data_IF_212471522055
#
_entry.id   IF_212471522055
#
_cell.length_a   1.000
_cell.length_b   1.000
_cell.length_c   1.000
_cell.angle_alpha   90.00
_cell.angle_beta   90.00
_cell.angle_gamma   90.00
#
_symmetry.space_group_name_H-M   'P 1'
#
loop_
_entity.id
_entity.type
_entity.pdbx_description
1 polymer ?
#
# COMPACT_ATOMS: atom_id res chain seq x y z
N UNK A 1 -19.52 15.77 -18.96
CA UNK A 1 -19.00 16.02 -17.39
C UNK A 1 -17.65 16.46 -17.43
N UNK A 2 -17.05 17.81 -17.00
CA UNK A 2 -15.39 17.51 -16.96
C UNK A 2 -14.12 16.54 -16.66
N UNK A 3 -13.56 15.84 -16.65
CA UNK A 3 -12.88 15.06 -16.11
C UNK A 3 -11.33 15.76 -15.92
N UNK A 4 -10.93 15.18 -14.63
CA UNK A 4 -9.53 15.21 -14.38
C UNK A 4 -8.69 14.02 -14.63
N UNK A 5 -7.62 14.91 -14.97
CA UNK A 5 -6.64 13.68 -15.08
C UNK A 5 -5.75 13.97 -14.08
N UNK A 6 -5.44 12.80 -12.94
CA UNK A 6 -4.63 12.78 -12.16
C UNK A 6 -3.43 11.67 -12.56
N UNK A 7 -2.66 12.28 -12.82
CA UNK A 7 -1.38 12.12 -12.70
C UNK A 7 -0.42 11.43 -10.86
N UNK A 8 -0.27 10.16 -11.38
CA UNK A 8 0.95 8.95 -9.71
C UNK A 8 1.64 9.30 -10.20
N UNK A 9 3.16 9.86 -9.21
CA UNK A 9 4.30 9.63 -9.59
C UNK A 9 4.36 8.74 -8.49
N UNK A 10 5.65 7.91 -8.80
CA UNK A 10 5.32 6.95 -7.86
C UNK A 10 7.16 6.37 -7.90
N UNK A 11 7.84 5.84 -7.24
CA UNK A 11 9.43 5.44 -6.64
C UNK A 11 9.16 3.89 -6.37
N UNK A 12 9.76 2.79 -7.11
CA UNK A 12 9.11 1.69 -6.18
C UNK A 12 8.58 0.31 -7.08
N UNK A 13 8.27 -0.06 -6.74
CA UNK A 13 7.68 -1.15 -7.96
C UNK A 13 5.85 -1.07 -6.96
N UNK A 14 5.30 -2.55 -7.36
CA UNK A 14 4.00 -2.03 -7.42
C UNK A 14 3.17 -1.70 -6.08
N UNK A 15 2.03 -0.48 -5.90
CA UNK A 15 1.48 0.21 -5.17
C UNK A 15 0.31 0.36 -4.58
N UNK A 16 -0.27 -0.99 -3.85
CA UNK A 16 -1.92 -1.54 -3.90
C UNK A 16 -2.49 0.18 -3.32
N UNK A 17 -1.81 0.68 -2.61
CA UNK A 17 -2.61 1.76 -2.06
C UNK A 17 -2.72 2.93 -3.30
N UNK A 18 -1.74 3.28 -4.12
CA UNK A 18 -1.87 3.73 -5.54
C UNK A 18 -2.97 3.40 -6.46
N UNK A 19 -3.13 2.30 -6.70
CA UNK A 19 -4.19 1.32 -7.68
C UNK A 19 -5.64 1.64 -6.93
N UNK A 20 -5.54 1.04 -5.54
CA UNK A 20 -7.29 1.77 -5.09
C UNK A 20 -6.91 3.39 -5.29
N UNK A 21 -6.92 3.96 -5.06
CA UNK A 21 -6.37 5.46 -5.58
C UNK A 21 -7.05 5.54 -6.84
N UNK A 22 -6.28 5.10 -7.76
CA UNK A 22 -6.74 5.07 -9.14
C UNK A 22 -8.06 4.79 -9.41
N UNK A 23 -8.30 3.56 -9.05
CA UNK A 23 -9.75 3.24 -9.35
C UNK A 23 -10.58 3.46 -8.52
N UNK A 24 -10.70 4.62 -7.54
CA UNK A 24 -11.89 5.46 -7.19
C UNK A 24 -11.89 6.55 -7.34
N UNK A 25 -10.72 7.24 -7.87
CA UNK A 25 -11.02 8.27 -9.51
C UNK A 25 -11.95 7.91 -10.47
N UNK A 26 -11.19 6.89 -11.29
CA UNK A 26 -12.13 6.31 -12.32
C UNK A 26 -13.07 5.95 -11.88
N UNK A 27 -13.29 5.51 -10.79
CA UNK A 27 -14.93 4.73 -10.39
C UNK A 27 -15.58 6.62 -10.49
N UNK A 28 -15.56 7.65 -10.24
CA UNK A 28 -15.91 9.08 -10.22
C UNK A 28 -15.77 9.78 -11.60
N UNK A 29 -15.53 9.22 -12.22
CA UNK A 29 -15.30 9.39 -13.90
C UNK A 29 -13.72 10.71 -14.25
N UNK A 30 -12.79 10.34 -13.37
CA UNK A 30 -11.64 10.83 -13.37
C UNK A 30 -10.56 10.02 -14.40
N UNK A 31 -10.08 10.44 -15.25
CA UNK A 31 -8.58 9.93 -15.65
C UNK A 31 -7.48 10.08 -15.13
N UNK A 32 -6.92 8.80 -15.33
CA UNK A 32 -5.56 8.38 -14.00
C UNK A 32 -4.52 7.52 -15.28
N UNK A 33 -2.93 8.43 -14.96
CA UNK A 33 -1.89 7.50 -15.48
C UNK A 33 -0.38 7.77 -14.25
N UNK A 34 0.04 6.80 -14.79
CA UNK A 34 1.15 6.41 -13.89
C UNK A 34 2.69 7.02 -14.83
N UNK A 35 3.38 7.67 -14.01
CA UNK A 35 5.04 8.02 -14.10
C UNK A 35 5.88 7.31 -12.82
N UNK A 36 6.35 6.07 -13.32
CA UNK A 36 7.28 5.11 -12.21
C UNK A 36 8.79 5.31 -12.65
N UNK A 37 9.15 5.31 -11.70
CA UNK A 37 10.63 5.40 -11.54
C UNK A 37 10.98 3.91 -10.49
N UNK A 38 11.30 2.65 -11.42
CA UNK A 38 11.41 1.76 -10.54
C UNK A 38 12.61 1.76 -9.37
N UNK A 39 13.52 2.50 -9.08
CA UNK A 39 14.13 2.84 -8.24
C UNK A 39 15.58 1.83 -8.29
N UNK A 40 16.13 1.03 -9.78
CA UNK A 40 16.78 0.38 -9.92
C UNK A 40 18.01 0.45 -8.82
N UNK A 41 18.88 -0.58 -8.24
CA UNK A 41 19.83 -0.60 -7.71
C UNK A 41 19.73 0.35 -6.48
N UNK A 42 19.09 1.58 -5.87
CA UNK A 42 18.39 2.57 -5.39
C UNK A 42 18.00 1.72 -3.87
N UNK A 43 18.45 3.04 -2.96
CA UNK A 43 17.98 2.56 -1.62
C UNK A 43 16.64 1.90 -1.19
N UNK A 44 15.99 1.70 -2.17
CA UNK A 44 14.53 0.84 -2.48
C UNK A 44 14.59 -0.73 -2.85
N UNK A 45 16.12 -0.67 -3.57
CA UNK A 45 16.27 -2.09 -4.15
C UNK A 45 16.79 -3.32 -2.75
N UNK A 46 16.33 -3.97 -2.47
CA UNK A 46 16.48 -4.73 -1.25
C UNK A 46 17.76 -6.06 -1.88
N UNK A 47 17.91 -6.26 -3.35
CA UNK A 47 18.59 -7.19 -3.39
C UNK A 47 19.84 -6.66 -4.02
N UNK A 48 20.05 -5.48 -4.21
CA UNK A 48 21.18 -5.62 -4.64
C UNK A 48 21.53 -3.72 -4.75
N UNK A 49 21.71 -2.98 -3.47
CA UNK A 49 22.17 -1.60 -3.62
C UNK A 49 23.88 -1.14 -4.27
N UNK A 50 23.67 -0.36 -5.29
CA UNK A 50 24.36 0.44 -6.08
C UNK A 50 24.85 1.74 -6.57
N UNK A 51 25.53 2.73 -6.04
CA UNK A 51 25.20 4.03 -6.16
C UNK A 51 25.57 3.94 -7.12
N UNK A 52 26.94 3.53 -7.95
CA UNK A 52 27.17 4.00 -9.35
C UNK A 52 26.24 3.28 -10.62
N UNK A 53 25.75 2.23 -9.95
CA UNK A 53 24.42 1.60 -11.08
C UNK A 53 23.22 2.84 -10.85
N UNK A 54 23.21 2.71 -9.65
CA UNK A 54 22.14 3.48 -9.06
C UNK A 54 21.81 4.86 -10.67
N UNK A 55 22.80 5.56 -10.05
CA UNK A 55 23.24 6.74 -11.12
C UNK A 55 23.46 6.73 -12.58
N UNK A 56 23.90 5.24 -12.99
CA UNK A 56 23.64 5.16 -14.21
C UNK A 56 22.30 4.55 -14.94
N UNK A 57 21.18 4.18 -14.49
CA UNK A 57 20.21 3.72 -14.54
C UNK A 57 19.17 4.50 -13.82
N UNK A 58 19.14 5.85 -13.59
CA UNK A 58 18.61 7.08 -12.89
C UNK A 58 17.54 7.12 -14.25
N UNK A 59 15.85 7.09 -13.54
CA UNK A 59 14.76 7.32 -14.49
C UNK A 59 14.29 8.52 -14.23
N UNK A 60 14.67 9.66 -13.36
CA UNK A 60 14.85 11.16 -13.28
C UNK A 60 13.85 11.68 -14.39
N UNK A 61 14.59 11.77 -15.84
CA UNK A 61 14.19 12.45 -16.71
C UNK A 61 13.22 11.56 -17.96
N UNK A 62 13.07 10.49 -17.29
CA UNK A 62 11.77 9.25 -17.90
C UNK A 62 10.51 10.25 -16.65
N UNK A 63 10.65 10.15 -15.75
CA UNK A 63 9.26 10.62 -14.54
C UNK A 63 9.15 12.21 -15.01
N UNK A 64 9.59 13.01 -15.24
CA UNK A 64 9.66 14.10 -15.59
C UNK A 64 9.04 14.14 -17.24
N UNK A 65 9.62 13.37 -17.80
CA UNK A 65 8.96 13.45 -19.48
C UNK A 65 7.55 12.96 -19.25
N UNK A 66 7.23 12.12 -18.67
CA UNK A 66 5.96 11.50 -18.80
C UNK A 66 4.82 12.23 -17.66
N UNK A 67 5.40 13.17 -16.79
CA UNK A 67 4.89 14.18 -15.86
C UNK A 67 4.05 15.41 -16.75
N UNK A 68 5.46 15.77 -18.07
CA UNK A 68 4.94 16.50 -18.90
C UNK A 68 4.21 16.46 -19.89
N UNK A 69 4.33 15.09 -20.66
CA UNK A 69 3.62 14.72 -22.02
C UNK A 69 1.95 14.37 -21.13
N UNK A 70 2.39 14.11 -20.27
CA UNK A 70 0.09 13.61 -19.77
C UNK A 70 -0.06 15.17 -19.65
N UNK A 71 0.33 16.00 -19.11
CA UNK A 71 -0.12 17.40 -19.11
C UNK A 71 -1.68 17.20 -17.68
N UNK A 72 -1.00 16.78 -16.64
CA UNK A 72 -1.94 16.47 -15.84
C UNK A 72 -2.52 17.49 -15.15
N UNK A 73 -3.75 17.79 -14.49
CA UNK A 73 -4.64 18.81 -14.12
C UNK A 73 -3.91 18.73 -12.14
N UNK A 74 -3.53 17.33 -12.05
CA UNK A 74 -3.04 17.14 -10.98
C UNK A 74 -2.51 15.70 -10.50
N UNK A 75 -0.78 16.07 -10.14
CA UNK A 75 0.23 15.52 -9.75
C UNK A 75 -0.01 14.98 -8.51
N UNK A 76 0.27 13.73 -7.92
CA UNK A 76 0.31 12.91 -6.71
C UNK A 76 1.51 12.09 -6.98
N UNK A 77 2.27 12.18 -5.44
CA UNK A 77 2.87 11.30 -4.95
C UNK A 77 2.77 10.69 -4.07
N UNK A 78 2.87 9.23 -4.10
CA UNK A 78 3.21 8.07 -3.13
C UNK A 78 4.67 8.63 -2.13
N UNK A 79 4.50 8.75 -0.86
CA UNK A 79 5.82 9.05 -0.46
C UNK A 79 5.83 8.54 0.95
N UNK A 80 6.71 7.50 1.13
CA UNK A 80 7.49 6.55 2.15
C UNK A 80 8.75 7.78 2.95
N UNK A 81 9.22 7.52 4.03
CA UNK A 81 10.20 8.46 4.66
C UNK A 81 11.42 8.85 3.67
N UNK A 82 11.85 6.99 3.42
CA UNK A 82 12.97 6.40 1.88
C UNK A 82 13.04 7.00 0.85
N UNK A 83 11.70 7.52 0.50
CA UNK A 83 11.77 7.93 -0.57
C UNK A 83 11.36 9.64 -1.15
N UNK A 84 10.80 10.26 0.11
CA UNK A 84 10.70 11.80 0.16
C UNK A 84 11.98 12.47 0.09
N UNK A 85 12.90 12.16 -0.46
CA UNK A 85 13.65 13.00 -1.08
C UNK A 85 13.99 13.07 -2.70
N UNK A 86 13.18 11.84 -3.06
CA UNK A 86 13.34 11.62 -4.74
C UNK A 86 11.97 12.37 -4.83
N UNK A 87 10.43 12.07 -4.59
CA UNK A 87 9.46 12.91 -4.42
C UNK A 87 9.71 14.67 -4.15
N UNK A 88 10.40 14.95 -3.32
CA UNK A 88 10.81 16.07 -3.00
C UNK A 88 11.80 16.78 -4.64
N UNK A 89 12.83 16.41 -5.06
CA UNK A 89 13.17 16.37 -6.37
C UNK A 89 12.67 16.72 -7.89
N UNK A 90 11.66 15.18 -7.92
CA UNK A 90 10.81 15.51 -8.73
C UNK A 90 9.51 16.59 -8.82
N UNK A 91 9.64 16.75 -7.91
CA UNK A 91 8.31 17.50 -7.37
C UNK A 91 8.47 19.33 -7.69
N UNK A 92 9.74 19.83 -7.10
CA UNK A 92 10.74 20.95 -7.55
C UNK A 92 10.90 20.96 -9.11
N UNK A 93 11.33 20.00 -9.96
CA UNK A 93 11.73 19.89 -11.16
C UNK A 93 10.67 20.35 -11.82
N UNK A 94 9.65 19.62 -11.67
CA UNK A 94 8.05 19.56 -12.19
C UNK A 94 7.12 20.66 -12.23
N UNK A 95 7.25 21.36 -10.49
CA UNK A 95 7.17 22.76 -10.75
C UNK A 95 7.64 24.25 -11.45
N UNK A 96 9.19 23.76 -11.48
CA UNK A 96 9.41 24.78 -12.69
C UNK A 96 9.06 24.51 -13.72
N UNK A 97 8.68 23.69 -14.49
CA UNK A 97 8.26 23.25 -15.61
C UNK A 97 6.67 23.55 -15.71
N UNK A 98 5.81 23.06 -14.93
CA UNK A 98 4.24 23.40 -14.99
C UNK A 98 4.36 23.95 -13.45
N UNK A 99 4.28 24.88 -13.16
CA UNK A 99 3.69 26.14 -12.20
C UNK A 99 2.61 26.02 -11.49
N UNK A 100 1.97 25.58 -12.88
CA UNK A 100 0.22 26.00 -12.32
C UNK A 100 -0.81 24.44 -12.07
N UNK A 101 0.09 23.54 -12.05
CA UNK A 101 -0.50 22.11 -11.82
C UNK A 101 0.09 22.14 -10.12
N UNK A 102 -1.34 21.32 -9.80
CA UNK A 102 -1.14 21.68 -8.06
C UNK A 102 -0.60 20.15 -8.36
N UNK A 103 0.28 19.77 -6.67
CA UNK A 103 0.53 18.79 -6.54
C UNK A 103 0.36 18.51 -4.95
N UNK A 104 -0.14 17.23 -4.83
CA UNK A 104 -0.21 16.44 -3.58
C UNK A 104 0.28 15.52 -3.43
N UNK A 105 0.68 15.62 -1.61
CA UNK A 105 1.78 13.97 -1.08
C UNK A 105 1.21 13.06 -0.58
N UNK A 106 1.10 12.28 -0.52
CA UNK A 106 0.30 10.92 0.12
C UNK A 106 0.91 9.96 0.58
N UNK A 107 0.15 9.08 1.46
CA UNK A 107 1.14 7.77 1.84
C UNK A 107 1.93 7.89 3.51
N UNK A 108 2.40 7.11 3.85
CA UNK A 108 2.84 7.31 5.49
C UNK A 108 3.43 8.69 5.61
N UNK A 109 4.83 8.91 5.17
CA UNK A 109 5.63 10.40 5.44
C UNK A 109 4.62 11.38 5.19
N UNK A 110 3.88 11.87 4.77
CA UNK A 110 2.58 12.67 5.16
C UNK A 110 2.16 12.29 6.01
N UNK A 111 1.67 11.74 6.09
CA UNK A 111 0.64 10.79 7.47
C UNK A 111 1.36 11.25 8.51
N UNK A 112 2.41 10.83 8.86
CA UNK A 112 3.23 10.85 9.90
C UNK A 112 3.81 12.07 10.22
N UNK A 113 4.40 12.89 9.25
CA UNK A 113 5.43 14.21 9.45
C UNK A 113 4.66 15.58 8.47
N UNK A 114 3.61 14.96 8.80
CA UNK A 114 2.80 16.30 8.04
C UNK A 114 3.07 17.69 7.84
N UNK A 115 3.50 18.29 8.84
CA UNK A 115 3.96 19.48 9.48
C UNK A 115 5.19 19.76 8.48
N UNK A 116 6.16 18.92 8.82
CA UNK A 116 7.46 18.79 7.85
C UNK A 116 7.53 18.52 6.62
N UNK A 117 6.27 17.96 5.78
CA UNK A 117 6.15 17.94 4.49
C UNK A 117 5.74 19.08 4.11
N UNK A 118 4.80 19.88 4.56
CA UNK A 118 4.41 21.02 4.34
C UNK A 118 5.21 22.13 4.53
N UNK A 119 6.14 22.34 4.81
CA UNK A 119 7.29 23.03 4.84
C UNK A 119 7.82 23.01 3.85
N UNK A 120 7.94 21.77 3.22
CA UNK A 120 8.47 21.86 1.49
C UNK A 120 7.53 22.18 0.70
N UNK A 121 8.00 23.65 0.35
CA UNK A 121 6.91 24.43 -1.03
C UNK A 121 6.84 23.77 -2.16
N UNK A 122 7.24 22.74 -2.35
CA UNK A 122 7.16 21.95 -3.58
C UNK A 122 5.95 20.94 -3.73
N UNK A 123 4.83 20.74 -3.11
CA UNK A 123 3.66 20.23 -2.34
C UNK A 123 2.97 21.30 -2.29
N UNK A 124 1.61 20.91 -2.88
CA UNK A 124 0.36 22.30 -3.06
C UNK A 124 -0.57 21.89 -1.20
N UNK A 125 -0.49 20.33 -1.58
CA UNK A 125 -1.40 19.84 -0.53
C UNK A 125 -0.94 18.53 -0.23
N UNK A 126 -0.93 17.92 1.23
CA UNK A 126 -1.13 16.65 1.27
C UNK A 126 -2.44 15.70 1.76
N UNK A 127 -2.11 14.75 1.52
CA UNK A 127 -3.25 13.46 2.21
C UNK A 127 -2.84 12.82 3.64
N UNK A 128 -3.32 13.00 4.64
CA UNK A 128 -3.12 11.66 5.66
C UNK A 128 -4.01 10.87 5.80
N UNK A 129 -3.31 9.81 6.39
CA UNK A 129 -4.63 8.49 6.47
C UNK A 129 -4.61 7.77 5.08
N UNK A 130 -6.16 7.60 5.04
CA UNK A 130 -6.89 6.95 3.92
C UNK A 130 -6.98 7.73 3.05
N UNK A 131 -6.59 7.75 1.79
CA UNK A 131 -6.49 8.98 0.46
C UNK A 131 -8.10 8.35 -0.11
N UNK A 132 -8.69 7.76 -0.53
CA UNK A 132 -9.69 7.62 -1.42
C UNK A 132 -10.54 8.81 -1.72
N UNK A 133 -11.17 9.05 -0.38
CA UNK A 133 -13.03 10.01 -0.36
C UNK A 133 -11.57 11.61 -0.58
N UNK A 134 -10.71 11.97 0.21
CA UNK A 134 -10.01 13.04 0.20
C UNK A 134 -9.54 13.38 -1.64
N UNK A 135 -8.87 12.38 -1.96
CA UNK A 135 -8.37 12.80 -3.41
C UNK A 135 -9.25 12.81 -4.27
N UNK A 136 -10.40 11.93 -4.07
CA UNK A 136 -11.75 12.36 -5.10
C UNK A 136 -12.44 13.65 -5.25
N UNK A 137 -12.31 14.18 -3.77
CA UNK A 137 -12.74 15.13 -3.10
C UNK A 137 -11.69 16.47 -3.81
N UNK A 138 -10.73 16.29 -3.47
CA UNK A 138 -9.95 17.44 -4.10
C UNK A 138 -9.88 17.42 -5.71
N UNK A 139 -9.48 16.07 -6.33
CA UNK A 139 -10.06 16.11 -7.35
C UNK A 139 -11.32 17.26 -8.11
N UNK A 140 -12.27 16.76 -7.54
CA UNK A 140 -13.28 17.57 -7.75
C UNK A 140 -13.53 19.14 -7.40
N UNK A 141 -13.04 19.27 -6.24
CA UNK A 141 -12.65 20.85 -6.26
C UNK A 141 -11.61 21.74 -7.06
N UNK A 142 -10.72 20.95 -7.50
CA UNK A 142 -9.96 21.42 -8.53
C UNK A 142 -10.60 21.94 -9.47
N UNK A 143 -11.49 20.34 -10.15
CA UNK A 143 -12.32 20.73 -11.77
C UNK A 143 -13.62 21.91 -11.79
N UNK A 144 -14.15 21.78 -10.62
CA UNK A 144 -14.94 23.20 -10.74
C UNK A 144 -14.91 24.07 -9.95
N UNK A 145 -13.36 24.61 -9.71
CA UNK A 145 -12.66 25.86 -9.15
C UNK A 145 -13.13 26.43 -7.62
N UNK A 146 -13.52 25.40 -7.06
CA UNK A 146 -13.72 25.39 -5.42
C UNK A 146 -12.71 25.23 -4.46
N UNK A 147 -12.41 26.08 -3.31
CA UNK A 147 -12.14 25.89 -2.43
C UNK A 147 -11.69 24.67 -1.70
N UNK A 148 -10.22 23.58 -1.71
CA UNK A 148 -10.68 22.34 -1.48
C UNK A 148 -10.22 22.40 0.06
N UNK A 149 -10.13 23.72 0.94
CA UNK A 149 -9.08 23.74 2.26
C UNK A 149 -10.11 23.21 3.04
N UNK A 150 -11.34 23.22 3.26
CA UNK A 150 -12.45 22.10 3.95
C UNK A 150 -12.34 20.70 4.09
N UNK A 151 -11.72 20.11 2.79
CA UNK A 151 -11.59 18.51 2.38
C UNK A 151 -10.97 18.08 3.87
N UNK A 152 -11.86 16.96 4.50
CA UNK A 152 -11.01 15.85 5.68
C UNK A 152 -10.06 15.42 5.22
N UNK A 153 -9.18 14.94 6.09
CA UNK A 153 -7.74 14.65 5.92
C UNK A 153 -6.74 15.46 5.13
N UNK A 154 -7.22 16.39 4.37
CA UNK A 154 -6.37 17.28 3.26
C UNK A 154 -5.56 18.28 4.51
N UNK A 155 -4.31 18.36 4.01
CA UNK A 155 -3.38 19.69 5.19
C UNK A 155 -2.52 20.13 3.72
N UNK A 156 -2.71 21.59 3.95
CA UNK A 156 -2.23 22.85 2.67
C UNK A 156 -1.61 24.17 3.70
N UNK A 157 -1.11 24.83 3.00
CA UNK A 157 -0.40 26.02 3.88
C UNK A 157 -1.20 26.94 3.71
N UNK A 158 -1.56 27.65 5.27
CA UNK A 158 -2.51 28.98 5.11
C UNK A 158 -2.14 29.91 4.58
N UNK A 159 -2.49 30.72 4.95
CA UNK A 159 -2.76 32.28 3.80
C UNK A 159 -1.06 33.48 4.38
N UNK A 160 -0.61 32.55 5.61
CA UNK A 160 0.47 33.31 6.63
C UNK A 160 1.74 32.20 6.43
N UNK A 161 1.55 31.02 5.66
CA UNK A 161 2.41 30.27 5.48
C UNK A 161 2.38 28.75 6.40
N UNK A 162 1.58 28.97 6.87
CA UNK A 162 1.42 28.22 8.44
C UNK A 162 0.99 26.52 7.74
N UNK A 163 1.56 25.55 8.15
CA UNK A 163 0.84 24.34 7.95
C UNK A 163 -0.52 24.13 8.74
N UNK A 164 -1.66 23.89 8.02
CA UNK A 164 -2.66 24.01 8.29
C UNK A 164 -3.46 22.23 8.00
N UNK A 165 -4.18 21.65 9.09
CA UNK A 165 -4.48 20.30 8.65
C UNK A 165 -5.53 19.76 9.16
N UNK A 166 -6.39 19.37 8.46
CA UNK A 166 -7.89 19.32 8.33
C UNK A 166 -8.73 18.08 9.29
N UNK A 167 -9.05 17.85 10.01
CA UNK A 167 -9.58 16.31 10.92
C UNK A 167 -9.79 15.48 9.98
N UNK A 168 -9.44 14.07 10.55
CA UNK A 168 -9.35 12.67 9.68
C UNK A 168 -10.96 12.29 9.56
N UNK A 169 -11.03 12.07 8.04
CA UNK A 169 -12.51 11.34 8.40
C UNK A 169 -12.76 10.37 9.20
N UNK A 170 -13.68 9.65 9.45
CA UNK A 170 -14.29 8.33 9.59
C UNK A 170 -13.46 7.22 8.94
N UNK A 171 -13.03 6.28 9.10
CA UNK A 171 -12.58 5.02 8.26
C UNK A 171 -13.19 4.26 7.67
N UNK A 172 -13.14 3.90 6.14
CA UNK A 172 -14.18 3.17 5.33
C UNK A 172 -14.31 1.62 6.11
N UNK A 173 -15.61 1.95 7.07
CA UNK A 173 -15.86 0.75 7.68
C UNK A 173 -15.96 -0.52 7.23
N UNK A 174 -16.68 -0.51 5.92
CA UNK A 174 -16.83 -1.40 4.98
C UNK A 174 -16.23 -1.78 3.88
N UNK A 175 -15.15 -2.57 3.61
CA UNK A 175 -13.36 -2.50 2.30
C UNK A 175 -14.52 -3.04 1.16
N UNK A 176 -15.79 -3.50 1.27
CA UNK A 176 -16.29 -4.21 0.41
C UNK A 176 -16.80 -3.36 -0.63
N UNK A 177 -16.97 -1.66 -0.28
CA UNK A 177 -17.38 -1.22 -1.00
C UNK A 177 -16.23 -0.04 -1.37
N UNK A 178 -15.09 -0.90 -1.23
CA UNK A 178 -14.29 -0.34 -2.34
C UNK A 178 -14.03 -0.52 -3.83
N UNK A 179 -13.64 -0.24 -5.02
CA UNK A 179 -13.09 -0.89 -6.40
C UNK A 179 -12.64 -1.71 -6.11
N UNK A 180 -12.02 -2.53 -7.31
CA UNK A 180 -10.88 -3.29 -6.84
C UNK A 180 -9.77 -2.71 -7.33
N UNK A 181 -8.72 -2.91 -7.05
CA UNK A 181 -7.36 -2.10 -7.46
C UNK A 181 -6.82 -2.54 -8.72
N UNK A 182 -6.67 -1.01 -9.48
CA UNK A 182 -6.11 -0.48 -10.89
C UNK A 182 -5.08 -0.91 -11.11
N UNK A 183 -5.04 -2.73 -11.46
CA UNK A 183 -3.70 -3.22 -12.05
C UNK A 183 -3.45 -2.55 -13.23
N UNK A 184 -4.09 -2.45 -14.28
CA UNK A 184 -3.99 -1.52 -15.45
C UNK A 184 -3.19 -0.76 -15.31
N UNK A 185 -3.37 0.36 -14.25
CA UNK A 185 -2.42 1.05 -13.97
C UNK A 185 -1.01 1.21 -14.20
N UNK A 186 0.06 -0.16 -13.90
CA UNK A 186 0.99 -0.80 -13.37
C UNK A 186 1.15 -1.79 -14.52
N UNK A 187 0.19 -2.04 -15.68
CA UNK A 187 0.58 -2.95 -16.72
C UNK A 187 1.27 -3.11 -17.71
N UNK A 188 1.85 -1.88 -17.95
CA UNK A 188 3.21 -1.26 -18.76
C UNK A 188 4.50 -1.43 -18.29
N UNK A 189 4.72 -1.30 -16.93
CA UNK A 189 5.72 -1.67 -16.01
C UNK A 189 5.95 -2.72 -15.26
N UNK A 190 4.64 -3.74 -14.86
CA UNK A 190 4.92 -5.15 -14.16
C UNK A 190 3.97 -6.23 -14.79
N UNK A 191 4.65 -7.07 -15.01
CA UNK A 191 4.36 -8.24 -15.56
C UNK A 191 3.31 -9.17 -14.17
N UNK A 192 2.33 -9.03 -14.33
CA UNK A 192 1.07 -9.71 -13.26
C UNK A 192 1.22 -10.93 -13.34
N UNK A 193 1.45 -11.52 -14.71
CA UNK A 193 1.45 -12.93 -14.94
C UNK A 193 2.38 -13.79 -14.46
N UNK A 194 3.38 -13.23 -13.62
CA UNK A 194 4.34 -13.87 -12.58
C UNK A 194 3.31 -14.15 -10.82
N UNK A 195 2.94 -13.39 -10.26
CA UNK A 195 2.26 -12.98 -9.47
C UNK A 195 1.23 -12.18 -9.34
N UNK A 196 0.20 -12.36 -8.83
CA UNK A 196 -0.44 -11.35 -7.99
C UNK A 196 -0.33 -10.97 -6.50
N UNK A 197 -0.68 -9.59 -6.37
CA UNK A 197 -0.67 -8.95 -4.92
C UNK A 197 -1.91 -9.07 -4.70
N UNK A 198 -2.24 -9.43 -3.41
CA UNK A 198 -4.05 -8.71 -3.07
C UNK A 198 -3.90 -8.76 -1.58
N UNK A 199 -4.61 -7.65 -0.87
CA UNK A 199 -4.91 -7.06 0.35
C UNK A 199 -6.63 -7.64 0.61
N UNK A 200 -6.29 -8.26 1.38
CA UNK A 200 -7.72 -9.09 2.33
C UNK A 200 -8.66 -7.98 3.43
N UNK A 201 -7.54 -7.41 4.30
CA UNK A 201 -7.51 -6.44 5.70
C UNK A 201 -6.90 -4.82 4.84
N UNK A 202 -7.01 -3.50 6.04
CA UNK A 202 -6.53 -2.75 6.54
C UNK A 202 -6.22 -2.90 8.14
N UNK A 203 -4.72 -2.08 8.19
CA UNK A 203 -4.74 -2.92 9.66
C UNK A 203 -3.87 -4.14 9.86
N UNK A 204 -3.90 -4.21 11.07
CA UNK A 204 -3.00 -5.04 12.07
C UNK A 204 -3.51 -4.87 13.41
N UNK A 205 -3.48 -6.07 13.94
CA UNK A 205 -4.63 -6.49 15.51
C UNK A 205 -3.28 -5.97 16.54
N UNK A 206 -2.06 -6.59 16.12
CA UNK A 206 -0.57 -6.01 16.98
C UNK A 206 -0.57 -4.70 16.89
N UNK A 207 0.64 -4.19 18.21
CA UNK A 207 0.97 -3.50 18.49
C UNK A 207 2.39 -3.08 18.68
N UNK A 208 3.38 -3.70 17.64
CA UNK A 208 4.38 -3.79 17.82
C UNK A 208 5.12 -2.27 17.45
N UNK A 209 6.20 -1.96 18.03
CA UNK A 209 6.67 -0.54 18.65
C UNK A 209 7.33 -0.32 17.21
N UNK A 210 7.90 -0.83 16.44
CA UNK A 210 8.92 -0.64 15.25
C UNK A 210 7.94 -0.19 13.93
N UNK A 211 6.85 -1.04 14.29
CA UNK A 211 5.87 -0.91 12.99
C UNK A 211 5.12 -0.06 12.73
N UNK A 212 4.87 0.69 11.52
CA UNK A 212 3.65 1.71 10.96
C UNK A 212 2.12 1.41 11.46
N UNK A 213 1.95 0.23 11.56
CA UNK A 213 0.78 -0.75 11.68
C UNK A 213 0.25 -0.07 13.23
N UNK A 214 1.29 0.19 14.23
CA UNK A 214 0.88 0.69 15.47
C UNK A 214 0.71 2.32 15.21
N UNK A 215 1.56 3.09 14.40
CA UNK A 215 1.47 4.57 14.61
C UNK A 215 0.06 4.63 13.67
N UNK A 216 -0.37 4.18 12.96
CA UNK A 216 -1.70 4.02 12.40
C UNK A 216 -2.62 3.64 13.02
N UNK A 217 -2.81 3.07 14.05
CA UNK A 217 -3.70 2.60 15.35
C UNK A 217 -3.69 3.07 16.27
N UNK A 218 -3.04 4.07 16.29
CA UNK A 218 -2.54 5.56 17.49
C UNK A 218 -3.70 6.36 16.73
N UNK A 219 -3.22 6.43 15.52
CA UNK A 219 -3.82 8.14 14.81
C UNK A 219 -5.47 7.55 14.42
N UNK A 220 -5.71 6.34 14.10
CA UNK A 220 -7.11 5.82 14.12
C UNK A 220 -8.01 5.24 14.95
N UNK A 221 -7.48 5.32 15.90
CA UNK A 221 -8.18 4.37 17.05
C UNK A 221 -8.45 2.89 16.15
N UNK A 222 -9.64 2.53 17.59
CA UNK A 222 -9.76 0.61 17.95
C UNK A 222 -9.96 0.07 16.12
N UNK A 223 -10.72 0.86 15.56
CA UNK A 223 -11.53 0.59 14.55
C UNK A 223 -10.42 0.53 12.99
N UNK A 224 -9.05 0.51 13.54
CA UNK A 224 -8.05 0.62 12.23
C UNK A 224 -8.01 -0.62 11.78
N UNK A 225 -8.15 -2.09 12.70
CA UNK A 225 -7.72 -3.58 11.47
C UNK A 225 -9.26 -3.69 11.23
N UNK A 226 -9.47 -3.49 9.80
CA UNK A 226 -10.63 -3.82 9.05
C UNK A 226 -10.36 -5.04 8.13
N UNK A 227 -11.43 -6.00 7.52
CA UNK A 227 -11.29 -7.32 6.73
C UNK A 227 -12.24 -6.76 5.35
N UNK A 228 -11.90 -7.24 4.15
CA UNK A 228 -12.75 -7.54 3.34
C UNK A 228 -13.93 -9.10 3.45
N UNK A 229 -14.91 -9.08 2.97
CA UNK A 229 -15.19 -10.45 2.95
C UNK A 229 -14.52 -11.17 2.10
N UNK A 230 -14.70 -12.35 2.59
CA UNK A 230 -13.96 -13.71 1.64
C UNK A 230 -14.19 -13.60 -0.03
N UNK A 231 -15.91 -13.48 0.01
CA UNK A 231 -16.64 -13.47 -1.62
C UNK A 231 -15.62 -12.03 -2.09
N UNK A 232 -15.55 -11.25 -1.65
CA UNK A 232 -15.27 -10.03 -2.17
C UNK A 232 -13.86 -9.82 -2.73
N UNK A 233 -12.50 -10.48 -1.75
CA UNK A 233 -11.29 -11.34 -2.33
C UNK A 233 -11.26 -12.13 -3.62
N UNK A 234 -12.28 -13.41 -3.15
CA UNK A 234 -12.74 -14.37 -3.85
C UNK A 234 -12.87 -13.77 -5.68
N UNK A 235 -13.96 -12.78 -5.70
CA UNK A 235 -14.17 -11.83 -7.15
C UNK A 235 -12.89 -11.59 -7.71
N UNK A 236 -12.00 -10.62 -6.95
CA UNK A 236 -10.90 -9.80 -7.47
C UNK A 236 -10.42 -11.00 -7.93
N UNK A 237 -10.06 -12.06 -7.35
CA UNK A 237 -8.64 -13.13 -7.87
C UNK A 237 -9.43 -13.96 -9.25
N UNK A 238 -10.67 -13.94 -9.24
CA UNK A 238 -11.21 -14.52 -10.39
C UNK A 238 -11.28 -13.93 -11.38
N UNK A 239 -11.91 -12.39 -11.53
CA UNK A 239 -11.42 -11.35 -12.29
C UNK A 239 -10.29 -10.93 -13.02
N UNK A 240 -9.53 -11.06 -12.44
CA UNK A 240 -7.94 -10.51 -12.65
C UNK A 240 -7.09 -12.25 -12.76
N UNK A 241 -7.36 -13.30 -12.51
CA UNK A 241 -7.15 -14.41 -13.21
C UNK A 241 -7.46 -14.43 -14.27
N UNK A 242 -8.85 -14.39 -14.74
CA UNK A 242 -9.27 -14.32 -16.38
C UNK A 242 -8.05 -13.35 -17.35
N UNK A 243 -8.33 -12.00 -16.86
CA UNK A 243 -7.21 -10.60 -16.87
C UNK A 243 -5.88 -11.21 -17.22
N UNK A 244 -5.32 -11.60 -16.42
CA UNK A 244 -3.69 -11.66 -16.18
C UNK A 244 -3.30 -12.72 -16.56
N UNK A 245 -3.82 -13.99 -16.01
CA UNK A 245 -3.20 -15.65 -15.97
C UNK A 245 -2.12 -15.63 -15.15
N UNK A 246 -2.47 -15.20 -13.90
CA UNK A 246 -1.01 -15.49 -12.90
C UNK A 246 -0.92 -16.48 -12.36
N UNK A 247 0.34 -16.76 -11.70
CA UNK A 247 0.87 -18.10 -11.56
C UNK A 247 0.84 -18.58 -9.55
N UNK A 248 0.76 -17.02 -9.37
CA UNK A 248 1.16 -17.48 -7.96
C UNK A 248 0.41 -15.76 -7.15
N UNK A 249 -0.07 -16.06 -6.15
CA UNK A 249 -0.96 -14.91 -5.65
C UNK A 249 -0.06 -14.91 -4.19
N UNK A 250 0.10 -13.22 -3.77
CA UNK A 250 1.12 -13.17 -2.56
C UNK A 250 -0.05 -12.16 -1.60
N UNK A 251 -0.68 -12.77 -0.55
CA UNK A 251 -1.62 -12.15 0.33
C UNK A 251 -0.61 -11.73 1.14
N UNK A 252 -0.80 -9.90 0.63
CA UNK A 252 0.13 -9.29 1.48
C UNK A 252 -0.42 -8.56 2.88
N UNK A 253 -1.05 -8.79 3.32
CA UNK A 253 -2.15 -8.86 4.80
C UNK A 253 -0.56 -8.74 5.70
N UNK A 254 -0.35 -7.72 6.60
CA UNK A 254 0.44 -8.15 7.63
C UNK A 254 0.52 -9.38 8.26
N UNK A 255 -0.66 -9.86 8.54
CA UNK A 255 -1.24 -11.26 9.07
C UNK A 255 -2.28 -11.84 8.55
N UNK A 256 -2.41 -12.80 8.05
CA UNK A 256 -3.57 -13.69 7.24
C UNK A 256 -4.09 -14.61 7.92
N UNK A 257 -3.35 -15.11 9.01
CA UNK A 257 -4.05 -16.38 9.63
C UNK A 257 -4.93 -15.64 11.06
N UNK A 258 -5.25 -14.11 11.31
CA UNK A 258 -5.68 -13.93 12.13
C UNK A 258 -7.12 -13.85 12.98
N UNK A 259 -7.91 -14.43 11.75
CA UNK A 259 -9.90 -15.05 12.08
C UNK A 259 -9.74 -16.24 11.35
N UNK A 260 -9.66 -17.25 12.09
CA UNK A 260 -9.98 -19.03 11.35
C UNK A 260 -11.45 -18.90 10.88
N UNK A 261 -12.39 -18.82 11.09
CA UNK A 261 -13.49 -18.82 9.97
C UNK A 261 -13.47 -18.47 8.75
N UNK A 262 -12.99 -16.58 8.46
CA UNK A 262 -13.02 -16.28 7.50
C UNK A 262 -12.39 -16.63 6.96
N UNK A 263 -10.93 -17.22 7.56
CA UNK A 263 -10.09 -17.45 6.43
C UNK A 263 -10.40 -19.42 5.83
N UNK A 264 -10.76 -20.16 6.67
CA UNK A 264 -11.65 -21.02 6.20
C UNK A 264 -12.21 -21.01 5.20
N UNK A 265 -13.27 -20.02 5.32
CA UNK A 265 -14.22 -19.93 4.05
C UNK A 265 -13.55 -19.36 3.10
N UNK A 266 -12.53 -18.74 2.54
CA UNK A 266 -12.06 -17.90 1.91
C UNK A 266 -10.93 -19.24 1.35
N UNK A 267 -10.29 -19.76 2.02
CA UNK A 267 -9.65 -20.82 1.79
C UNK A 267 -10.33 -21.80 0.74
N UNK A 268 -11.74 -21.81 1.49
CA UNK A 268 -12.17 -23.62 1.04
C UNK A 268 -12.61 -22.75 -0.43
N UNK A 269 -13.02 -21.15 -0.64
CA UNK A 269 -13.60 -20.81 -1.72
C UNK A 269 -12.53 -20.61 -3.12
N UNK A 270 -11.39 -20.49 -2.56
CA UNK A 270 -9.96 -19.88 -3.27
C UNK A 270 -9.35 -21.43 -3.92
N UNK A 271 -9.70 -22.99 -3.18
CA UNK A 271 -9.07 -24.09 -3.76
C UNK A 271 -10.32 -24.69 -4.79
N UNK A 272 -11.39 -23.83 -4.96
CA UNK A 272 -12.53 -24.23 -5.67
C UNK A 272 -12.41 -23.73 -6.94
N UNK A 273 -12.06 -22.32 -6.95
CA UNK A 273 -12.75 -20.71 -7.91
C UNK A 273 -10.88 -20.63 -8.69
N UNK A 274 -9.99 -20.50 -7.47
CA UNK A 274 -8.91 -20.03 -7.52
C UNK A 274 -7.70 -20.76 -8.57
N UNK A 275 -7.08 -21.98 -7.33
CA UNK A 275 -6.59 -22.82 -7.63
C UNK A 275 -4.90 -22.65 -8.04
N UNK A 276 -4.57 -21.46 -7.69
CA UNK A 276 -3.17 -21.24 -8.09
C UNK A 276 -2.52 -21.10 -6.64
N UNK A 277 -0.82 -21.49 -7.04
CA UNK A 277 -0.43 -21.53 -5.69
C UNK A 277 0.07 -20.08 -5.07
N UNK A 278 -0.07 -19.85 -3.46
CA UNK A 278 -0.29 -18.58 -3.17
C UNK A 278 1.22 -18.77 -1.84
N UNK A 279 1.14 -17.48 -1.23
CA UNK A 279 1.94 -17.64 -0.09
C UNK A 279 1.62 -15.82 0.52
N UNK A 280 1.67 -16.21 1.88
CA UNK A 280 1.29 -15.35 2.71
C UNK A 280 2.10 -14.71 3.87
N UNK A 281 2.00 -14.07 4.70
CA UNK A 281 2.53 -13.56 5.88
C UNK A 281 1.47 -14.07 7.32
N UNK A 282 2.46 -14.99 8.34
CA UNK A 282 1.63 -15.07 9.28
C UNK A 282 2.58 -14.99 10.55
N UNK A 283 2.08 -15.59 11.69
CA UNK A 283 2.37 -15.17 13.28
C UNK A 283 2.96 -16.44 13.08
N UNK A 284 3.94 -16.96 14.16
CA UNK A 284 4.23 -18.20 14.85
C UNK A 284 3.31 -19.00 15.92
N UNK A 285 3.15 -17.82 16.62
CA UNK A 285 1.49 -18.03 17.58
C UNK A 285 0.29 -18.78 17.14
N UNK A 286 -0.15 -18.31 15.95
CA UNK A 286 -1.20 -18.25 15.27
C UNK A 286 -1.25 -19.69 14.37
N UNK A 287 0.35 -20.42 14.53
CA UNK A 287 0.71 -21.74 13.65
C UNK A 287 -0.13 -22.92 14.34
N UNK A 288 -0.90 -23.77 14.10
CA UNK A 288 -1.57 -24.94 14.94
C UNK A 288 -1.31 -26.18 13.59
N UNK A 289 -1.31 -27.31 14.13
CA UNK A 289 -1.44 -28.62 13.22
C UNK A 289 -2.74 -28.10 12.16
N UNK A 290 -3.66 -28.03 12.54
CA UNK A 290 -4.85 -27.84 11.47
C UNK A 290 -4.57 -26.57 10.83
N UNK A 291 -3.88 -25.21 11.24
CA UNK A 291 -3.70 -24.08 10.28
C UNK A 291 -2.56 -24.63 9.13
N UNK A 292 -1.74 -25.42 9.62
CA UNK A 292 -1.20 -25.55 8.68
C UNK A 292 -1.36 -26.48 7.96
N UNK A 293 -2.44 -27.46 8.14
CA UNK A 293 -3.03 -28.60 7.09
C UNK A 293 -4.27 -28.02 6.45
N UNK A 294 -4.47 -26.68 7.08
CA UNK A 294 -5.76 -25.90 5.79
C UNK A 294 -4.65 -25.37 4.71
N UNK A 295 -3.97 -24.41 5.33
CA UNK A 295 -2.88 -23.69 4.36
C UNK A 295 -2.32 -24.66 3.33
N UNK A 296 -1.58 -25.45 3.77
CA UNK A 296 -1.34 -26.62 2.46
C UNK A 296 -2.32 -27.29 1.83
N UNK A 297 -3.79 -27.90 2.41
CA UNK A 297 -4.35 -28.40 1.30
C UNK A 297 -5.12 -27.32 0.50
N UNK A 298 -4.96 -26.34 0.64
CA UNK A 298 -5.26 -24.75 -0.02
C UNK A 298 -4.26 -24.16 -1.19
N UNK A 299 -3.19 -25.06 -1.26
CA UNK A 299 -2.06 -24.48 -2.14
C UNK A 299 -0.82 -23.38 -1.71
N UNK A 300 -1.27 -22.94 0.38
CA UNK A 300 0.24 -22.68 -0.05
C UNK A 300 1.59 -22.88 0.22
N UNK A 301 2.33 -22.03 -1.01
CA UNK A 301 3.89 -22.68 -1.17
C UNK A 301 4.98 -22.29 0.03
N UNK A 302 4.64 -20.96 0.89
CA UNK A 302 5.18 -20.33 1.66
C UNK A 302 4.63 -19.68 2.76
N UNK A 303 4.62 -19.60 4.14
CA UNK A 303 4.61 -18.89 4.97
C UNK A 303 5.58 -18.13 5.64
N UNK A 304 5.33 -16.67 5.43
CA UNK A 304 6.57 -15.46 6.24
C UNK A 304 6.29 -15.83 7.18
N UNK A 305 7.40 -15.55 8.22
CA UNK A 305 6.97 -15.26 10.02
C UNK A 305 8.44 -14.48 9.86
N UNK A 306 7.88 -13.46 10.63
CA UNK A 306 8.84 -11.96 10.97
C UNK A 306 9.41 -12.62 12.32
N UNK A 307 10.35 -12.62 12.90
CA UNK A 307 10.74 -12.65 13.63
C UNK A 307 11.52 -12.19 14.45
N UNK A 308 12.37 -11.11 14.03
CA UNK A 308 12.59 -9.73 14.50
C UNK A 308 13.93 -10.02 15.27
N UNK A 309 13.82 -10.71 16.48
CA UNK A 309 14.81 -10.99 16.97
C UNK A 309 14.98 -12.38 17.87
N UNK A 310 15.64 -13.08 18.60
CA UNK A 310 15.77 -14.30 19.66
C UNK A 310 16.12 -13.49 20.86
N UNK A 311 15.77 -12.81 20.79
CA UNK A 311 16.25 -12.18 22.19
C UNK A 311 15.00 -12.14 23.02
N UNK A 312 14.47 -12.59 23.66
CA UNK A 312 13.04 -12.72 24.06
C UNK A 312 12.31 -10.94 24.96
N UNK A 313 13.30 -10.45 25.96
CA UNK A 313 12.91 -9.65 26.68
C UNK A 313 13.22 -8.71 25.36
N UNK A 314 13.98 -8.16 24.99
CA UNK A 314 14.00 -7.06 23.43
C UNK A 314 12.40 -7.25 23.20
N UNK A 315 12.40 -8.49 22.81
CA UNK A 315 10.82 -8.81 21.96
C UNK A 315 10.16 -8.10 22.47
N UNK A 316 9.64 -8.48 24.24
CA UNK A 316 8.68 -8.10 24.65
C UNK A 316 8.68 -6.54 25.23
N UNK A 317 9.64 -6.24 26.02
CA UNK A 317 10.14 -4.86 26.36
C UNK A 317 10.10 -3.88 25.35
N UNK A 318 10.58 -3.97 24.26
CA UNK A 318 11.11 -3.34 23.01
C UNK A 318 10.10 -2.80 21.99
N UNK A 319 10.23 -4.42 21.79
CA UNK A 319 9.12 -4.63 20.21
C UNK A 319 7.83 -4.52 20.25
N UNK A 320 7.31 -4.93 22.19
CA UNK A 320 6.06 -5.25 21.89
C UNK A 320 5.27 -6.35 21.15
N UNK A 321 6.20 -7.52 21.05
CA UNK A 321 5.98 -8.58 19.88
C UNK A 321 5.69 -9.86 21.58
N UNK A 322 4.33 -10.27 21.46
CA UNK A 322 4.16 -11.27 22.34
C UNK A 322 4.58 -12.81 22.11
N UNK A 323 4.65 -13.23 20.96
CA UNK A 323 5.44 -14.62 20.74
C UNK A 323 7.10 -14.46 21.34
N UNK A 324 7.11 -15.96 22.05
CA UNK A 324 7.72 -17.10 22.33
C UNK A 324 9.05 -17.70 21.38
N UNK A 325 10.12 -17.41 21.82
CA UNK A 325 11.10 -18.36 20.92
C UNK A 325 10.58 -20.27 21.16
N UNK A 326 10.00 -20.36 22.07
CA UNK A 326 9.22 -21.57 22.18
C UNK A 326 8.24 -21.94 20.78
N UNK A 327 7.13 -20.56 20.88
CA UNK A 327 6.22 -20.81 20.18
C UNK A 327 6.61 -20.69 18.78
N UNK A 328 7.62 -20.23 18.19
CA UNK A 328 8.34 -20.00 16.86
C UNK A 328 8.56 -21.21 16.78
N UNK A 329 9.54 -21.82 17.64
CA UNK A 329 9.85 -23.19 17.37
C UNK A 329 8.73 -24.22 17.15
N UNK A 330 7.98 -24.57 17.82
CA UNK A 330 6.78 -25.04 17.54
C UNK A 330 6.07 -24.80 16.41
N UNK A 331 5.90 -23.93 15.81
CA UNK A 331 5.35 -23.24 14.34
C UNK A 331 5.87 -23.89 13.58
N UNK A 332 7.20 -23.71 13.91
CA UNK A 332 8.55 -24.62 12.35
C UNK A 332 8.13 -26.22 12.48
N UNK A 333 8.44 -26.76 13.57
CA UNK A 333 7.88 -27.92 13.70
C UNK A 333 6.77 -28.72 13.14
N UNK A 334 5.63 -28.02 13.16
CA UNK A 334 4.63 -27.79 13.02
C UNK A 334 4.68 -27.47 11.22
N UNK A 335 4.90 -27.00 10.96
CA UNK A 335 5.07 -26.93 9.22
C UNK A 335 6.09 -27.76 8.46
N UNK A 336 6.83 -28.34 8.89
CA UNK A 336 7.92 -29.40 8.84
C UNK A 336 7.72 -30.36 8.90
N UNK A 337 6.50 -30.73 10.19
CA UNK A 337 5.58 -32.32 9.94
C UNK A 337 4.49 -32.48 8.97
N UNK A 338 4.23 -31.20 8.49
CA UNK A 338 2.99 -31.06 7.67
C UNK A 338 3.59 -30.70 5.92
N UNK A 339 5.02 -31.13 6.13
CA UNK A 339 5.42 -30.14 4.86
C UNK A 339 5.29 -28.99 4.37
N UNK A 340 4.94 -28.11 4.84
CA UNK A 340 4.30 -26.76 4.71
C UNK A 340 5.34 -25.72 4.78
N UNK A 341 5.85 -25.32 3.11
CA UNK A 341 7.25 -23.95 3.54
C UNK A 341 7.04 -23.25 4.07
N UNK A 342 8.03 -22.52 4.69
CA UNK A 342 8.16 -21.09 5.84
C UNK A 342 9.99 -20.90 5.59
N UNK A 343 9.73 -19.61 5.79
CA UNK A 343 10.28 -18.70 5.73
C UNK A 343 10.89 -17.42 7.05
#
# INVERSE_FOLDING_TARGET
>A
MLSMKVLFAHLGREHLGVEYLSAALKRQGHETALALDPGLFGINDNVFHNARLERRFDQTRRVLRALEEQRPDLAAFTVYTSTFPWALRMAREFKRRSPRTPIVFGGLHPTFEPERTLRCRDADFIIRGEGEGALCDLAHALEHGTDPREIPNLGFRADDDSPALNPLRPLIGNLDDLPFPDKGLFERDINFRDDYIVLCSRGCPHRCSYCCENALHRLHGPGWYRRRSAESVLLELEEMKARYRFREVMFNDPILLTHRGWLEELLEGYRRRIRVPFRCFGQPALMTDAMALLLKHSGCQCVEFGMQTVNEDLKRETLGRPETNEQALNAFRICDRHGLPFD
#
